data_IF_807286924319
#
_entry.id   IF_807286924319
#
_cell.length_a   1.000
_cell.length_b   1.000
_cell.length_c   1.000
_cell.angle_alpha   90.00
_cell.angle_beta   90.00
_cell.angle_gamma   90.00
#
_symmetry.space_group_name_H-M   'P 1'
#
loop_
_entity.id
_entity.type
_entity.pdbx_description
1 polymer ?
#
# COMPACT_ATOMS: atom_id res chain seq x y z
N UNK A 1 -9.10 -16.48 -32.99
CA UNK A 1 -9.37 -15.36 -34.11
C UNK A 1 -9.33 -13.79 -33.82
N UNK A 2 -8.77 -13.17 -33.27
CA UNK A 2 -8.28 -11.88 -32.85
C UNK A 2 -7.99 -11.11 -34.38
N UNK A 3 -8.50 -10.51 -34.88
CA UNK A 3 -7.53 -9.15 -35.84
C UNK A 3 -8.46 -8.22 -35.67
N UNK A 4 -8.37 -7.09 -34.62
CA UNK A 4 -9.22 -5.75 -34.98
C UNK A 4 -8.12 -4.43 -34.59
N UNK A 5 -7.45 -4.22 -36.29
CA UNK A 5 -6.87 -3.01 -36.55
C UNK A 5 -6.85 -2.17 -36.09
N UNK A 6 -5.81 -1.68 -35.69
CA UNK A 6 -5.48 -0.03 -35.08
C UNK A 6 -5.37 0.87 -36.52
N UNK A 7 -6.28 1.90 -36.07
CA UNK A 7 -6.34 2.83 -37.04
C UNK A 7 -5.55 4.10 -36.80
N UNK A 8 -4.37 3.86 -37.31
CA UNK A 8 -3.29 4.72 -37.06
C UNK A 8 -3.68 6.10 -38.14
N UNK A 9 -3.80 6.91 -37.22
CA UNK A 9 -4.11 8.64 -38.25
C UNK A 9 -2.87 9.34 -37.84
N UNK A 10 -2.17 9.09 -38.97
CA UNK A 10 -0.85 10.22 -39.26
C UNK A 10 -1.41 11.25 -40.00
N UNK A 11 -1.31 12.04 -39.12
CA UNK A 11 -1.45 13.86 -39.61
C UNK A 11 0.43 14.30 -39.50
N UNK A 12 0.80 14.28 -41.07
CA UNK A 12 1.98 14.98 -41.04
C UNK A 12 1.42 16.40 -41.57
N UNK A 13 2.22 17.11 -40.32
CA UNK A 13 2.66 18.59 -40.11
C UNK A 13 3.75 19.10 -40.65
N UNK A 14 4.46 19.08 -41.98
CA UNK A 14 6.03 19.71 -42.19
C UNK A 14 5.65 20.87 -41.65
N UNK A 15 6.73 21.26 -40.70
CA UNK A 15 7.15 22.71 -40.91
C UNK A 15 8.13 22.48 -40.10
N UNK A 16 9.25 23.50 -40.71
CA UNK A 16 10.89 23.28 -40.71
C UNK A 16 11.54 24.16 -39.77
N UNK A 17 12.56 23.56 -38.99
CA UNK A 17 13.39 24.39 -38.27
C UNK A 17 12.84 24.27 -36.51
N UNK A 18 12.73 23.08 -36.07
CA UNK A 18 12.90 22.65 -34.28
C UNK A 18 12.80 20.89 -34.38
N UNK A 19 13.82 20.32 -34.12
CA UNK A 19 13.55 18.91 -33.49
C UNK A 19 13.17 19.14 -32.35
N UNK A 20 11.99 19.35 -31.90
CA UNK A 20 11.73 18.79 -30.63
C UNK A 20 11.15 17.38 -31.12
N UNK A 21 11.37 16.62 -29.97
CA UNK A 21 11.01 15.59 -29.87
C UNK A 21 8.92 15.48 -30.10
N UNK A 22 8.67 15.04 -30.45
CA UNK A 22 7.44 15.22 -30.69
C UNK A 22 6.85 13.50 -29.73
N UNK A 23 6.92 13.64 -28.29
CA UNK A 23 6.47 13.32 -27.42
C UNK A 23 5.01 12.74 -28.15
N UNK A 24 4.36 12.28 -28.70
CA UNK A 24 2.94 11.72 -28.53
C UNK A 24 2.14 10.95 -27.61
N UNK A 25 1.91 12.06 -26.78
CA UNK A 25 0.79 12.23 -26.02
C UNK A 25 -0.48 11.23 -26.69
N UNK A 26 -0.03 9.64 -26.59
CA UNK A 26 -1.70 8.96 -26.50
C UNK A 26 -2.19 9.10 -25.16
N UNK A 27 -3.46 10.29 -25.83
CA UNK A 27 -4.72 9.81 -24.18
C UNK A 27 -4.73 8.83 -23.48
N UNK A 28 -3.92 8.59 -22.56
CA UNK A 28 -3.95 7.02 -22.07
C UNK A 28 -5.53 6.60 -21.40
N UNK A 29 -6.63 6.23 -21.81
CA UNK A 29 -7.99 5.44 -21.35
C UNK A 29 -8.32 5.54 -19.74
N UNK A 30 -8.73 5.79 -19.63
CA UNK A 30 -8.97 5.99 -17.53
C UNK A 30 -9.37 4.66 -17.37
N UNK A 31 -8.65 4.23 -16.22
CA UNK A 31 -9.05 2.78 -15.54
C UNK A 31 -10.44 2.19 -15.78
N UNK A 32 -11.64 3.46 -15.10
CA UNK A 32 -12.97 3.10 -15.33
C UNK A 32 -13.67 3.01 -16.65
N UNK A 33 -13.04 3.33 -17.89
CA UNK A 33 -12.89 3.48 -19.10
C UNK A 33 -13.00 1.88 -19.72
N UNK A 34 -11.83 1.37 -19.26
CA UNK A 34 -11.14 -0.11 -19.81
C UNK A 34 -11.71 -0.99 -19.38
N UNK A 35 -12.46 -0.99 -17.97
CA UNK A 35 -12.71 -1.51 -17.24
C UNK A 35 -14.04 -1.85 -17.77
N UNK A 36 -14.87 -1.11 -17.77
CA UNK A 36 -16.49 -0.97 -18.78
C UNK A 36 -16.23 -1.51 -20.07
N UNK A 37 -14.75 -0.71 -20.96
CA UNK A 37 -14.88 -1.60 -22.28
C UNK A 37 -14.61 -3.17 -22.52
N UNK A 38 -14.07 -3.79 -21.21
CA UNK A 38 -13.92 -5.18 -21.19
C UNK A 38 -15.47 -6.01 -20.24
N UNK A 39 -16.53 -5.33 -20.57
CA UNK A 39 -18.14 -5.38 -20.02
C UNK A 39 -18.46 -5.65 -18.55
N UNK A 40 -17.51 -5.09 -18.00
CA UNK A 40 -17.93 -4.91 -16.35
C UNK A 40 -18.59 -4.07 -15.81
N UNK A 41 -19.45 -4.02 -15.12
CA UNK A 41 -20.09 -2.76 -14.91
C UNK A 41 -19.31 -2.17 -13.45
N UNK A 42 -19.25 -1.18 -13.51
CA UNK A 42 -18.70 -0.48 -12.52
C UNK A 42 -19.04 0.84 -12.57
N UNK A 43 -19.64 1.48 -10.89
CA UNK A 43 -20.10 2.78 -10.71
C UNK A 43 -19.18 3.99 -10.90
N UNK A 44 -19.59 4.93 -11.29
CA UNK A 44 -18.78 6.40 -11.12
C UNK A 44 -17.88 6.09 -9.45
N UNK A 45 -19.21 6.41 -8.64
CA UNK A 45 -18.74 6.31 -7.27
C UNK A 45 -17.85 5.53 -7.04
N UNK A 46 -17.14 4.30 -7.57
CA UNK A 46 -16.14 3.38 -7.66
C UNK A 46 -14.65 3.98 -8.33
N UNK A 47 -14.79 5.00 -8.84
CA UNK A 47 -13.66 5.07 -9.75
C UNK A 47 -12.84 5.61 -8.72
N UNK A 48 -11.25 4.74 -8.81
CA UNK A 48 -10.08 4.84 -8.17
C UNK A 48 -9.92 6.44 -8.11
N UNK A 49 -8.86 6.80 -7.15
CA UNK A 49 -8.61 8.33 -6.81
C UNK A 49 -7.13 8.48 -7.24
N UNK A 50 -6.66 7.02 -7.54
CA UNK A 50 -5.41 7.14 -8.51
C UNK A 50 -4.83 5.58 -8.63
N UNK A 51 -4.21 5.31 -10.10
CA UNK A 51 -3.75 4.29 -10.08
C UNK A 51 -2.54 4.10 -10.81
N UNK A 52 -1.72 2.93 -10.64
CA UNK A 52 -0.67 2.84 -10.91
C UNK A 52 -0.35 1.22 -11.18
N UNK A 53 0.13 0.68 -12.22
CA UNK A 53 0.86 -0.88 -12.68
C UNK A 53 1.86 -0.83 -13.05
N UNK A 54 2.87 -1.21 -12.17
CA UNK A 54 4.19 -1.30 -12.82
C UNK A 54 4.64 -2.80 -13.14
N UNK A 55 5.69 -3.19 -14.16
CA UNK A 55 6.09 -4.67 -14.69
C UNK A 55 7.46 -4.36 -13.22
N UNK A 56 7.13 -5.45 -12.44
CA UNK A 56 8.43 -5.28 -11.22
C UNK A 56 9.73 -5.64 -11.51
N UNK A 57 10.25 -6.31 -13.11
CA UNK A 57 10.98 -7.31 -13.62
C UNK A 57 12.27 -6.06 -13.58
N UNK A 58 11.81 -4.56 -14.37
CA UNK A 58 12.34 -3.44 -14.87
C UNK A 58 11.93 -2.18 -14.32
N UNK A 59 10.86 -1.89 -13.47
CA UNK A 59 10.41 -0.97 -12.95
C UNK A 59 9.14 -0.17 -14.20
N UNK A 60 9.12 -0.39 -15.21
CA UNK A 60 8.34 0.23 -16.14
C UNK A 60 7.16 0.33 -15.94
N UNK A 61 6.54 1.66 -15.75
CA UNK A 61 5.34 2.25 -15.77
C UNK A 61 4.05 1.84 -17.05
N UNK A 62 3.69 0.60 -17.06
CA UNK A 62 2.48 0.35 -18.03
C UNK A 62 1.27 0.89 -17.62
N UNK A 63 0.93 1.34 -16.52
CA UNK A 63 -0.34 2.12 -16.74
C UNK A 63 -0.66 2.90 -15.41
N UNK A 64 -1.06 4.35 -15.69
CA UNK A 64 -1.27 5.51 -14.60
C UNK A 64 -2.12 6.40 -14.60
N UNK A 65 -2.93 6.33 -13.82
CA UNK A 65 -3.89 7.55 -13.77
C UNK A 65 -4.01 8.46 -12.36
N UNK A 66 -3.80 9.68 -12.62
CA UNK A 66 -3.94 10.57 -11.16
C UNK A 66 -2.27 9.86 -10.21
N UNK A 67 -1.37 9.37 -10.76
CA UNK A 67 -0.34 8.94 -9.59
C UNK A 67 0.19 9.34 -8.49
N UNK A 68 -0.23 11.24 -8.52
CA UNK A 68 0.31 11.85 -7.62
C UNK A 68 -1.05 12.10 -6.57
N UNK A 69 -2.16 11.82 -6.74
CA UNK A 69 -3.02 12.63 -6.22
C UNK A 69 -2.82 11.77 -4.39
N UNK A 70 -3.22 13.09 -3.61
CA UNK A 70 -2.99 12.87 -2.05
C UNK A 70 -4.24 12.43 -1.55
N UNK A 71 -3.86 10.98 -1.46
CA UNK A 71 -5.28 10.16 -1.14
C UNK A 71 -4.98 9.72 0.78
N UNK A 72 -5.75 9.10 1.24
CA UNK A 72 -5.86 8.30 2.00
C UNK A 72 -5.70 7.19 2.10
N UNK A 73 -4.47 6.33 1.87
CA UNK A 73 -4.52 5.25 1.74
C UNK A 73 -4.69 3.63 2.66
N UNK A 74 -5.34 4.25 3.59
CA UNK A 74 -6.03 2.92 4.74
C UNK A 74 -5.28 2.24 5.06
N UNK A 75 -5.65 1.06 4.95
CA UNK A 75 -5.07 -0.38 4.87
C UNK A 75 -3.96 -0.42 4.04
N UNK A 76 -3.64 0.11 3.00
CA UNK A 76 -2.32 0.42 2.28
C UNK A 76 -1.17 0.69 3.05
N UNK A 77 -1.29 1.39 4.19
CA UNK A 77 -0.56 2.22 5.05
C UNK A 77 0.45 0.88 5.80
N UNK A 78 0.18 -0.37 6.01
CA UNK A 78 0.13 -1.38 6.30
C UNK A 78 1.80 -2.26 5.22
N UNK A 79 1.34 -1.97 4.15
CA UNK A 79 2.68 -1.88 3.38
C UNK A 79 3.84 -1.82 3.78
N UNK A 80 4.66 -0.42 4.11
CA UNK A 80 5.17 0.40 4.85
C UNK A 80 5.75 -0.17 6.31
N UNK A 81 5.10 -0.92 7.19
CA UNK A 81 5.48 -1.13 8.21
C UNK A 81 6.10 -2.87 7.63
N UNK A 82 5.17 -3.47 7.04
CA UNK A 82 5.61 -5.09 6.32
C UNK A 82 7.12 -4.26 5.75
N UNK A 83 7.37 -3.29 5.04
CA UNK A 83 8.98 -2.74 4.27
C UNK A 83 9.51 -2.54 5.60
N UNK A 84 9.80 -1.95 6.46
CA UNK A 84 10.22 -1.92 8.05
C UNK A 84 10.36 -3.11 8.56
N UNK A 85 9.74 -4.45 8.65
CA UNK A 85 9.59 -5.10 9.04
C UNK A 85 11.04 -6.46 7.88
N UNK A 86 10.47 -6.38 7.04
CA UNK A 86 12.04 -6.86 6.02
C UNK A 86 13.35 -6.20 6.06
N UNK A 87 13.03 -4.69 6.07
CA UNK A 87 14.02 -4.09 6.20
C UNK A 87 14.99 -5.03 7.37
N UNK A 88 14.47 -5.19 8.69
CA UNK A 88 14.65 -5.42 9.64
C UNK A 88 15.46 -7.15 9.69
N UNK A 89 14.70 -7.75 8.78
CA UNK A 89 14.88 -9.22 8.99
C UNK A 89 15.96 -9.00 7.80
N UNK A 90 16.58 -8.39 7.08
CA UNK A 90 17.61 -8.19 5.59
C UNK A 90 19.02 -7.67 6.59
N UNK A 91 18.18 -6.79 7.46
CA UNK A 91 19.49 -6.28 8.33
C UNK A 91 19.84 -7.78 9.78
N UNK A 92 19.40 -8.86 9.75
CA UNK A 92 19.68 -9.69 10.79
C UNK A 92 19.20 -9.26 12.45
N UNK A 93 18.41 -8.22 12.20
CA UNK A 93 18.05 -7.91 13.61
C UNK A 93 16.38 -8.84 13.92
N UNK A 94 15.62 -8.97 13.32
CA UNK A 94 14.36 -10.38 13.18
C UNK A 94 14.67 -10.96 12.35
N UNK A 95 14.37 -12.63 12.66
CA UNK A 95 13.93 -13.42 11.49
C UNK A 95 12.44 -13.75 11.60
N UNK A 96 12.06 -14.60 10.19
CA UNK A 96 11.06 -14.96 10.52
C UNK A 96 9.78 -16.12 10.95
N UNK A 97 11.36 -16.53 11.69
CA UNK A 97 10.83 -17.91 12.84
C UNK A 97 10.51 -17.09 14.37
N UNK A 98 11.22 -15.81 14.14
CA UNK A 98 11.10 -15.21 15.37
C UNK A 98 9.35 -14.85 16.10
N UNK A 99 9.43 -15.05 17.61
CA UNK A 99 7.96 -14.97 17.92
C UNK A 99 7.68 -14.11 18.95
N UNK A 100 6.40 -13.37 18.63
CA UNK A 100 5.79 -12.41 19.49
C UNK A 100 4.94 -13.16 20.43
N UNK A 101 5.07 -12.70 21.85
CA UNK A 101 4.19 -12.92 22.45
C UNK A 101 2.68 -11.92 22.55
N UNK A 102 1.51 -12.61 22.20
CA UNK A 102 0.32 -11.11 22.54
C UNK A 102 0.15 -11.33 23.51
N UNK A 103 0.11 -9.90 23.70
CA UNK A 103 -0.13 -8.59 24.84
C UNK A 103 -2.10 -9.17 25.04
N UNK A 104 -2.65 -8.99 26.41
CA UNK A 104 -4.00 -8.65 26.45
C UNK A 104 -4.72 -6.90 25.70
N UNK A 105 -3.62 -6.41 25.11
CA UNK A 105 -3.90 -5.19 24.60
C UNK A 105 -4.05 -5.72 22.90
N UNK A 106 -3.04 -6.59 22.32
CA UNK A 106 -3.28 -7.20 21.00
C UNK A 106 -4.45 -7.63 21.17
N UNK A 107 -4.86 -8.92 22.21
CA UNK A 107 -6.22 -9.22 22.00
C UNK A 107 -7.31 -8.76 22.04
N UNK A 108 -7.37 -7.70 23.06
CA UNK A 108 -8.41 -6.67 22.73
C UNK A 108 -8.68 -6.12 21.93
N UNK A 109 -7.91 -5.76 20.84
CA UNK A 109 -7.95 -5.07 19.30
C UNK A 109 -8.31 -5.55 18.57
N UNK A 110 -7.49 -7.11 18.79
CA UNK A 110 -8.66 -7.94 17.22
C UNK A 110 -9.43 -8.29 17.97
N UNK A 111 -9.85 -8.03 18.90
CA UNK A 111 -11.71 -8.27 19.07
C UNK A 111 -12.60 -7.50 18.21
N UNK A 112 -11.66 -5.76 18.20
CA UNK A 112 -12.89 -4.59 17.79
C UNK A 112 -13.72 -5.18 16.15
N UNK A 113 -14.40 -4.95 16.40
CA UNK A 113 -15.67 -5.28 15.54
C UNK A 113 -15.35 -4.24 14.00
N UNK A 114 -15.19 -2.90 13.97
CA UNK A 114 -14.96 -1.76 13.37
C UNK A 114 -13.82 -1.95 12.74
N UNK A 115 -12.94 -3.06 12.65
CA UNK A 115 -11.36 -3.11 12.31
C UNK A 115 -11.27 -4.50 12.09
N UNK A 116 -10.67 -4.50 10.75
CA UNK A 116 -10.31 -5.82 10.25
C UNK A 116 -9.16 -6.23 11.22
N UNK A 117 -9.32 -7.34 11.53
CA UNK A 117 -8.78 -8.38 12.03
C UNK A 117 -8.87 -10.26 11.97
N UNK A 118 -7.72 -10.75 12.50
CA UNK A 118 -7.32 -12.30 12.61
C UNK A 118 -7.35 -12.04 14.34
N UNK A 119 -8.36 -13.07 14.72
CA UNK A 119 -8.21 -13.65 16.51
C UNK A 119 -6.62 -13.39 16.90
N UNK A 120 -6.68 -12.83 17.68
CA UNK A 120 -5.01 -12.63 18.74
C UNK A 120 -5.67 -13.09 20.29
N UNK A 121 -4.80 -14.43 20.71
CA UNK A 121 -4.94 -14.78 21.98
C UNK A 121 -3.58 -14.41 22.67
N UNK A 122 -4.50 -13.74 23.87
CA UNK A 122 -3.10 -13.07 25.20
C UNK A 122 -2.41 -14.44 25.32
N UNK A 123 -1.19 -14.10 25.53
CA UNK A 123 -0.12 -15.33 25.87
C UNK A 123 0.26 -16.05 24.91
N UNK A 124 -0.34 -16.17 23.91
CA UNK A 124 0.08 -17.36 22.62
C UNK A 124 0.99 -16.54 21.74
N UNK A 125 2.28 -17.23 21.64
CA UNK A 125 3.27 -16.88 20.43
C UNK A 125 2.98 -16.72 19.03
N UNK A 126 2.86 -16.19 18.45
CA UNK A 126 3.03 -15.86 17.36
C UNK A 126 4.32 -15.68 16.21
N UNK A 127 4.54 -16.68 15.13
CA UNK A 127 5.80 -16.62 14.55
C UNK A 127 5.70 -14.79 13.63
N UNK A 128 6.57 -14.55 13.05
CA UNK A 128 6.86 -13.22 12.43
C UNK A 128 5.97 -13.28 11.16
N UNK A 129 6.48 -14.20 11.17
CA UNK A 129 5.92 -14.49 9.43
C UNK A 129 4.48 -15.08 9.26
N UNK A 130 3.71 -15.47 10.35
CA UNK A 130 2.59 -15.49 10.85
C UNK A 130 1.89 -14.22 10.71
N UNK A 131 2.47 -13.14 11.87
CA UNK A 131 1.74 -12.10 12.19
C UNK A 131 1.85 -11.41 11.15
N UNK A 132 2.94 -11.26 9.48
CA UNK A 132 3.05 -10.80 8.15
C UNK A 132 1.63 -10.51 7.39
N UNK A 133 1.36 -11.99 7.77
CA UNK A 133 0.29 -12.98 6.86
C UNK A 133 -0.99 -13.24 6.99
N UNK A 134 -0.91 -12.33 8.43
CA UNK A 134 -2.20 -12.08 9.25
C UNK A 134 -2.39 -10.65 8.84
N UNK A 135 -1.46 -9.54 8.71
CA UNK A 135 -1.36 -8.19 8.43
C UNK A 135 -1.76 -8.10 6.90
N UNK A 136 -1.47 -8.77 6.01
CA UNK A 136 -1.59 -8.63 4.75
C UNK A 136 -2.98 -9.72 4.01
N UNK A 137 -3.51 -10.80 4.65
CA UNK A 137 -4.45 -11.29 3.88
C UNK A 137 -5.94 -10.75 4.58
N UNK A 138 -6.00 -10.95 5.85
CA UNK A 138 -7.33 -10.30 6.10
C UNK A 138 -7.23 -9.01 6.69
N UNK A 139 -5.60 -8.13 6.18
CA UNK A 139 -5.81 -6.95 7.08
C UNK A 139 -5.69 -6.97 8.35
N UNK A 140 -5.17 -7.64 9.42
CA UNK A 140 -5.23 -7.24 10.86
C UNK A 140 -4.48 -6.21 11.00
N UNK A 141 -5.50 -5.37 11.89
CA UNK A 141 -4.35 -4.20 12.50
C UNK A 141 -3.98 -4.79 13.69
N UNK A 142 -4.52 -5.69 14.61
CA UNK A 142 -3.52 -6.13 15.69
C UNK A 142 -2.16 -6.76 15.62
N UNK A 143 -2.22 -7.75 14.05
CA UNK A 143 -1.27 -8.64 13.98
C UNK A 143 0.03 -7.01 13.13
N UNK A 144 -0.55 -6.18 12.46
CA UNK A 144 0.74 -5.46 12.17
C UNK A 144 1.00 -4.60 12.98
N UNK A 145 0.21 -3.95 14.36
CA UNK A 145 0.82 -3.11 15.61
C UNK A 145 1.70 -4.21 16.57
N UNK A 146 1.39 -5.69 16.22
CA UNK A 146 2.56 -6.43 17.24
C UNK A 146 3.83 -6.29 16.49
N UNK A 147 3.56 -6.50 14.74
CA UNK A 147 4.92 -6.44 14.41
C UNK A 147 5.54 -5.05 14.08
N UNK A 148 4.72 -3.73 15.08
CA UNK A 148 5.04 -2.67 14.57
C UNK A 148 5.97 -2.35 16.17
N UNK A 149 5.74 -3.02 17.07
CA UNK A 149 5.60 -2.81 18.16
C UNK A 149 7.30 -3.73 18.59
N UNK A 150 7.34 -4.79 17.54
CA UNK A 150 8.57 -5.39 17.13
C UNK A 150 9.93 -4.66 16.84
N UNK A 151 9.33 -3.69 16.43
CA UNK A 151 10.69 -2.80 15.80
C UNK A 151 10.61 -1.74 16.89
N UNK A 152 9.85 -0.95 17.22
CA UNK A 152 10.17 -0.33 18.49
C UNK A 152 8.59 0.06 19.19
N UNK A 153 8.48 -0.41 20.64
CA UNK A 153 7.12 -0.52 21.32
C UNK A 153 6.75 1.08 21.54
N UNK A 154 6.83 1.67 21.37
CA UNK A 154 6.85 3.53 21.21
C UNK A 154 6.03 3.83 20.25
N UNK A 155 4.80 4.28 20.44
CA UNK A 155 4.24 4.45 19.26
C UNK A 155 4.89 5.94 18.66
N UNK A 156 5.18 6.61 18.92
CA UNK A 156 5.61 8.05 18.58
C UNK A 156 7.24 8.15 18.21
N UNK A 157 7.74 6.99 18.27
CA UNK A 157 8.89 6.81 18.40
C UNK A 157 8.86 6.11 17.05
N UNK A 158 7.84 5.15 16.52
CA UNK A 158 7.52 4.46 15.27
C UNK A 158 7.39 5.01 14.42
N UNK A 159 6.25 5.98 14.70
CA UNK A 159 5.81 7.02 13.96
C UNK A 159 6.66 7.71 13.59
N UNK A 160 8.08 8.23 14.03
CA UNK A 160 8.73 9.44 13.38
C UNK A 160 9.46 8.11 13.05
N UNK A 161 9.80 7.17 12.71
CA UNK A 161 10.76 6.00 12.13
C UNK A 161 10.04 5.56 10.97
N UNK A 162 8.72 5.54 10.79
CA UNK A 162 8.26 5.31 9.27
C UNK A 162 8.21 6.38 8.84
N UNK A 163 8.10 7.40 8.86
CA UNK A 163 8.21 8.80 8.18
C UNK A 163 9.26 9.11 7.56
N UNK A 164 10.69 8.67 8.89
CA UNK A 164 11.77 9.44 8.09
C UNK A 164 12.11 7.95 7.14
N UNK A 165 11.76 6.67 7.25
CA UNK A 165 11.87 5.68 5.93
C UNK A 165 11.18 6.33 4.64
N UNK A 166 9.87 6.66 5.05
CA UNK A 166 9.25 7.35 3.66
C UNK A 166 10.04 8.34 3.06
N UNK A 167 10.55 9.52 3.47
CA UNK A 167 11.53 10.18 3.30
C UNK A 167 12.90 9.96 2.39
N UNK A 168 13.13 8.83 3.24
CA UNK A 168 14.60 8.11 2.78
C UNK A 168 14.34 7.29 0.85
N UNK A 169 12.90 6.96 0.91
CA UNK A 169 12.75 6.21 -0.52
C UNK A 169 11.59 7.36 -1.53
N UNK A 170 12.39 8.24 -0.82
CA UNK A 170 11.83 9.63 -1.80
C UNK A 170 10.21 9.96 -1.16
N UNK A 171 9.20 9.46 -0.50
CA UNK A 171 7.83 9.73 -0.66
C UNK A 171 7.55 10.96 -0.21
N UNK A 172 8.15 11.96 -0.55
CA UNK A 172 8.01 13.22 0.28
C UNK A 172 6.74 14.16 0.19
N UNK A 173 5.52 13.85 -0.34
CA UNK A 173 3.75 13.80 -0.06
C UNK A 173 3.51 12.94 0.67
N UNK A 174 3.97 11.77 1.49
CA UNK A 174 3.53 10.97 1.92
C UNK A 174 3.91 11.13 3.49
N UNK A 175 2.54 11.21 4.36
CA UNK A 175 2.88 10.99 6.14
C UNK A 175 2.26 10.30 6.57
N UNK A 176 2.47 9.04 7.60
CA UNK A 176 1.68 8.04 7.98
C UNK A 176 1.57 8.59 9.81
N UNK A 177 0.24 8.16 10.62
CA UNK A 177 0.31 8.86 11.64
C UNK A 177 0.26 7.32 12.72
N UNK A 178 0.26 6.25 12.09
CA UNK A 178 0.36 4.89 12.62
C UNK A 178 0.97 3.52 11.63
N UNK A 179 0.84 2.58 12.32
CA UNK A 179 1.61 1.39 11.61
C UNK A 179 0.55 0.58 10.56
N UNK A 180 -0.96 1.06 10.66
CA UNK A 180 -1.54 0.53 10.09
C UNK A 180 -3.11 1.14 9.31
N UNK A 181 -2.54 2.44 9.31
CA UNK A 181 -3.39 3.49 8.58
C UNK A 181 -4.87 3.19 8.91
N UNK A 182 -4.95 2.96 10.41
CA UNK A 182 -6.68 3.25 10.94
C UNK A 182 -5.94 4.02 12.01
N UNK A 183 -7.01 4.96 11.98
CA UNK A 183 -7.46 6.04 12.98
C UNK A 183 -7.38 5.81 14.55
N UNK A 184 -6.68 6.79 15.47
CA UNK A 184 -6.57 6.42 16.79
C UNK A 184 -7.74 5.97 17.55
N UNK A 185 -8.95 6.97 17.47
CA UNK A 185 -10.28 6.89 17.69
C UNK A 185 -10.81 5.09 17.48
N UNK A 186 -10.75 4.38 15.86
CA UNK A 186 -11.10 3.24 15.79
C UNK A 186 -10.41 2.39 16.60
N UNK A 187 -9.69 2.52 17.59
CA UNK A 187 -8.81 1.59 18.61
C UNK A 187 -9.49 1.44 19.77
N UNK A 188 -10.63 2.59 19.87
CA UNK A 188 -11.65 2.19 21.20
C UNK A 188 -10.68 3.21 22.78
N UNK A 189 -9.22 3.55 22.29
CA UNK A 189 -8.53 4.19 23.71
C UNK A 189 -7.54 3.01 23.98
N UNK A 190 -7.59 1.70 23.11
CA UNK A 190 -6.55 0.74 23.33
C UNK A 190 -5.23 0.61 22.33
N UNK A 191 -5.15 1.81 21.99
CA UNK A 191 -4.10 2.08 21.00
C UNK A 191 -3.46 3.61 21.00
N UNK A 192 -2.40 4.54 22.05
CA UNK A 192 -2.31 5.30 22.00
C UNK A 192 -0.89 5.85 21.43
#
# INVERSE_FOLDING_TARGET
MVKKLFKIAMSCVVLAGMVAPITTVFAQESSITITKNEGNSVSEADTPKGDIVVNLSNGEILFQENPDNVVDPASLSKLMTIFMVYDAIKSGKIKLEDKVVATKNDQAISNLTNLSNSPIVEGVEYPVSELIKMALLPSSNAAVLMLANLINPNTDDYVDLINQKAQELGMTNTKFVGASGAVTKDFEGLYT
#
